data_IF_697207735885
#
_entry.id   IF_697207735885
#
_cell.length_a   1.000
_cell.length_b   1.000
_cell.length_c   1.000
_cell.angle_alpha   90.00
_cell.angle_beta   90.00
_cell.angle_gamma   90.00
#
_symmetry.space_group_name_H-M   'P 1'
#
loop_
_entity.id
_entity.type
_entity.pdbx_description
1 polymer ?
#
# COMPACT_ATOMS: atom_id res chain seq x y z
N UNK A 1 -8.10 -16.76 -2.85
CA UNK A 1 -7.17 -16.98 -3.08
C UNK A 1 -6.24 -17.89 -2.74
N UNK A 2 -5.65 -18.10 -4.35
CA UNK A 2 -4.66 -19.64 -3.56
C UNK A 2 -3.16 -18.67 -3.22
N UNK A 3 -2.53 -19.33 -2.13
CA UNK A 3 -1.52 -18.36 -1.91
C UNK A 3 -0.60 -18.26 -2.80
N UNK A 4 -0.24 -18.89 -4.56
CA UNK A 4 0.07 -18.27 -5.38
C UNK A 4 0.24 -17.10 -6.23
N UNK A 5 -1.49 -16.73 -5.67
CA UNK A 5 -1.96 -15.21 -6.78
C UNK A 5 -1.43 -14.54 -6.10
N UNK A 6 -1.38 -13.95 -4.48
CA UNK A 6 -0.89 -13.16 -3.46
C UNK A 6 0.92 -13.23 -3.54
N UNK A 7 1.39 -14.17 -3.66
CA UNK A 7 3.01 -13.65 -4.21
C UNK A 7 2.87 -13.52 -5.29
N UNK A 8 2.51 -14.04 -6.37
CA UNK A 8 2.38 -13.03 -7.94
C UNK A 8 2.26 -11.34 -7.50
N UNK A 9 1.21 -10.60 -7.15
CA UNK A 9 0.70 -9.63 -6.77
C UNK A 9 1.93 -8.68 -6.18
N UNK A 10 2.47 -9.86 -4.83
CA UNK A 10 3.38 -8.92 -4.31
C UNK A 10 5.15 -8.83 -5.27
N UNK A 11 5.13 -10.00 -5.48
CA UNK A 11 6.66 -9.55 -6.65
C UNK A 11 6.11 -9.20 -7.86
N UNK A 12 5.13 -8.24 -8.35
CA UNK A 12 4.93 -7.18 -9.39
C UNK A 12 5.53 -6.20 -8.62
N UNK A 13 5.77 -5.79 -7.67
CA UNK A 13 6.54 -5.03 -7.12
C UNK A 13 5.68 -3.55 -6.88
N UNK A 14 6.10 -2.10 -6.86
CA UNK A 14 5.55 -0.75 -6.75
C UNK A 14 4.70 -0.40 -7.68
N UNK A 15 3.93 -1.13 -7.88
CA UNK A 15 2.66 -1.39 -8.80
C UNK A 15 1.44 -0.40 -8.35
N UNK A 16 0.89 0.29 -9.49
CA UNK A 16 -0.13 1.65 -8.97
C UNK A 16 -1.26 1.01 -8.58
N UNK A 17 -1.75 1.31 -7.55
CA UNK A 17 -3.16 1.16 -7.05
C UNK A 17 -4.65 1.57 -7.60
N UNK A 18 -4.18 2.56 -8.40
CA UNK A 18 -5.57 3.21 -9.19
C UNK A 18 -5.76 4.12 -8.10
N UNK A 19 -5.63 5.07 -7.71
CA UNK A 19 -5.67 6.02 -5.81
C UNK A 19 -4.75 6.63 -6.15
N UNK A 20 -5.16 8.11 -5.43
CA UNK A 20 -3.81 8.95 -5.30
C UNK A 20 -3.97 9.21 -3.64
N UNK A 21 -3.03 10.06 -3.01
CA UNK A 21 -3.09 10.43 -1.90
C UNK A 21 -4.18 11.76 -1.60
N UNK A 22 -4.08 12.48 -0.95
CA UNK A 22 -5.09 13.48 -0.74
C UNK A 22 -4.22 14.97 -1.38
N UNK A 23 -2.98 15.01 -2.15
CA UNK A 23 -2.28 15.59 -2.58
C UNK A 23 -2.13 15.72 -4.14
N UNK A 24 -2.49 14.04 -4.66
CA UNK A 24 -2.83 13.96 -5.41
C UNK A 24 -1.62 12.94 -5.85
N UNK A 25 -0.44 12.51 -5.23
CA UNK A 25 0.34 11.39 -5.85
C UNK A 25 -0.26 10.60 -5.94
N UNK A 26 0.33 9.70 -7.02
CA UNK A 26 -0.73 8.30 -7.61
C UNK A 26 0.39 7.00 -6.32
N UNK A 27 -0.83 6.60 -5.54
CA UNK A 27 -0.37 5.62 -4.62
C UNK A 27 0.34 4.47 -5.23
N UNK A 28 1.19 3.49 -4.71
CA UNK A 28 1.41 2.28 -5.10
C UNK A 28 1.60 1.38 -4.08
N UNK A 29 1.57 0.19 -4.75
CA UNK A 29 1.90 -1.25 -3.49
C UNK A 29 3.73 -0.67 -2.92
N UNK A 30 3.70 -1.02 -1.44
CA UNK A 30 4.69 -1.26 -0.58
C UNK A 30 4.85 0.61 -0.58
N UNK A 31 3.79 1.58 -0.81
CA UNK A 31 3.66 2.70 -0.02
C UNK A 31 3.92 3.07 1.33
N UNK A 32 4.32 3.78 2.18
CA UNK A 32 4.01 4.24 3.48
C UNK A 32 3.17 5.49 3.33
N UNK A 33 2.00 5.18 3.65
CA UNK A 33 1.72 6.73 4.12
C UNK A 33 0.55 6.74 5.35
N UNK A 34 0.93 7.92 5.73
CA UNK A 34 0.02 8.78 7.01
C UNK A 34 -1.35 8.53 6.75
N UNK A 35 -2.07 8.69 7.58
CA UNK A 35 -4.06 8.51 7.85
C UNK A 35 -4.36 8.57 9.40
N UNK A 36 -4.02 9.67 9.78
CA UNK A 36 -4.53 10.34 11.02
C UNK A 36 -3.19 10.75 11.37
N UNK A 37 -3.09 10.42 12.82
CA UNK A 37 -1.70 10.32 13.49
C UNK A 37 -0.71 8.81 13.57
N UNK A 38 -1.45 7.55 12.64
CA UNK A 38 -0.42 6.42 12.65
C UNK A 38 -0.30 6.78 11.19
N UNK A 39 0.74 5.57 10.77
CA UNK A 39 1.53 4.76 9.37
C UNK A 39 0.99 3.44 8.75
N UNK A 40 0.59 3.73 7.80
CA UNK A 40 0.11 2.55 7.03
C UNK A 40 1.10 2.10 5.99
N UNK A 41 1.34 0.52 5.57
CA UNK A 41 1.88 0.12 4.47
C UNK A 41 0.97 -0.16 3.49
N UNK A 42 0.56 0.36 2.17
CA UNK A 42 -0.56 0.06 1.05
C UNK A 42 0.01 -1.43 0.63
N UNK A 43 -0.62 -2.42 0.48
CA UNK A 43 -0.83 -4.05 0.47
C UNK A 43 -1.78 -4.29 -0.27
N UNK A 44 -1.70 -5.48 -1.23
CA UNK A 44 -2.86 -6.04 -1.59
C UNK A 44 -3.67 -7.31 -0.21
N UNK A 45 -4.25 -6.71 -0.20
CA UNK A 45 -5.35 -8.07 1.33
C UNK A 45 -6.12 -8.81 0.19
N UNK A 46 -5.56 -10.53 0.91
CA UNK A 46 -6.31 -11.55 -0.23
C UNK A 46 -7.22 -12.03 -0.06
N UNK A 47 -8.17 -11.62 1.21
CA UNK A 47 -9.34 -11.79 1.76
C UNK A 47 -10.65 -10.68 0.98
N UNK A 48 -10.63 -9.74 1.22
CA UNK A 48 -11.15 -8.10 0.37
C UNK A 48 -10.36 -8.19 -1.27
N UNK A 49 -9.61 -9.17 -1.67
CA UNK A 49 -9.22 -8.59 -3.11
C UNK A 49 -9.08 -7.24 -3.51
N UNK A 50 -8.22 -6.49 -2.95
CA UNK A 50 -8.20 -4.58 -2.62
C UNK A 50 -6.87 -4.35 -2.32
N UNK A 51 -6.90 -3.31 -2.61
CA UNK A 51 -5.05 -2.77 -1.92
C UNK A 51 -5.61 -2.31 -0.70
N UNK A 52 -5.07 -2.16 0.26
CA UNK A 52 -5.59 -1.46 1.78
C UNK A 52 -4.39 -1.16 2.33
N UNK A 53 -4.87 -0.08 3.06
CA UNK A 53 -3.68 0.91 3.94
C UNK A 53 -3.62 -0.13 5.11
N UNK A 54 -2.63 -1.14 5.06
CA UNK A 54 -2.51 -1.83 6.22
C UNK A 54 -1.47 -1.28 7.68
N UNK A 55 -1.97 -2.05 8.51
CA UNK A 55 -1.27 -1.10 10.26
C UNK A 55 -0.78 -2.82 10.58
N UNK A 56 0.54 -2.45 11.48
CA UNK A 56 0.74 -3.53 12.46
C UNK A 56 -0.21 -4.31 13.46
N UNK A 57 -1.13 -3.31 13.60
CA UNK A 57 -1.99 -3.57 15.08
C UNK A 57 -3.09 -4.46 14.45
N UNK A 58 -3.03 -4.99 13.55
CA UNK A 58 -4.20 -5.81 12.25
C UNK A 58 -5.34 -4.46 11.78
N UNK A 59 -5.58 -3.49 11.90
CA UNK A 59 -6.14 -2.42 11.47
C UNK A 59 -5.58 -2.17 10.01
N UNK A 60 -6.78 -1.90 9.07
CA UNK A 60 -6.70 -1.42 7.75
C UNK A 60 -7.48 -0.03 7.48
N UNK A 61 -6.72 1.08 6.39
CA UNK A 61 -7.98 1.54 5.90
C UNK A 61 -8.06 1.17 4.57
N UNK A 62 -9.88 1.04 4.25
CA UNK A 62 -10.15 0.54 2.79
C UNK A 62 -9.61 1.13 1.74
N UNK A 63 -9.65 0.74 0.43
CA UNK A 63 -8.95 1.34 -0.69
C UNK A 63 -10.00 2.79 -0.95
N UNK A 64 -11.21 2.77 -0.46
CA UNK A 64 -11.94 4.07 -0.92
C UNK A 64 -11.66 4.98 0.22
N UNK A 65 -11.06 4.79 0.78
CA UNK A 65 -10.73 5.53 1.87
C UNK A 65 -9.05 6.00 1.55
N UNK A 66 -8.03 5.88 1.13
CA UNK A 66 -6.66 5.53 0.69
C UNK A 66 -6.39 7.41 -0.09
N UNK A 67 -7.66 7.95 -0.14
CA UNK A 67 -7.60 8.78 -0.87
C UNK A 67 -7.16 10.23 -0.11
N UNK A 68 -7.89 9.92 1.27
CA UNK A 68 -7.19 10.86 2.65
C UNK A 68 -5.91 10.70 3.41
N UNK A 69 -5.39 9.99 2.73
CA UNK A 69 -3.90 9.64 3.31
C UNK A 69 -2.91 10.49 2.56
N UNK A 70 -1.59 10.68 3.27
CA UNK A 70 -0.54 11.20 2.60
C UNK A 70 0.49 10.51 2.51
N UNK A 71 1.24 10.56 1.32
CA UNK A 71 2.33 9.42 0.89
C UNK A 71 3.53 10.00 1.46
N UNK A 72 4.28 8.97 2.15
CA UNK A 72 5.72 9.42 2.56
C UNK A 72 6.98 9.07 1.81
N UNK A 73 7.10 7.63 1.72
CA UNK A 73 7.80 6.99 0.88
C UNK A 73 7.38 5.46 0.54
N UNK A 74 7.76 4.94 -1.19
CA UNK A 74 8.12 3.79 -1.02
C UNK A 74 9.18 2.66 -0.75
N UNK A 75 8.60 2.07 0.31
CA UNK A 75 9.79 0.62 0.93
C UNK A 75 10.24 0.04 -0.37
N UNK A 76 9.80 -0.34 -1.67
CA UNK A 76 10.43 -1.25 -2.26
C UNK A 76 11.74 -0.03 -2.66
N UNK A 77 11.36 0.65 -3.10
CA UNK A 77 12.61 1.62 -3.58
C UNK A 77 13.89 2.47 -2.94
N UNK A 78 13.03 2.37 -1.27
CA UNK A 78 14.01 2.52 -0.10
C UNK A 78 15.17 1.97 -0.31
N UNK A 79 14.71 0.15 -0.22
CA UNK A 79 15.81 -0.68 0.34
C UNK A 79 16.25 -0.88 -1.40
N UNK A 80 15.69 -0.98 -2.46
CA UNK A 80 17.13 -1.19 -3.69
C UNK A 80 18.00 -0.05 -3.50
N UNK A 81 17.83 0.71 -3.27
CA UNK A 81 18.66 2.07 -3.15
C UNK A 81 20.12 1.97 -2.14
N UNK A 82 19.41 0.92 -1.20
CA UNK A 82 20.64 0.55 0.18
C UNK A 82 21.81 -0.66 -0.42
N UNK A 83 21.72 -0.66 -1.50
CA UNK A 83 23.22 -1.23 -2.06
C UNK A 83 24.40 -1.01 -1.73
#
# INVERSE_FOLDING_TARGET
MCLKQFKEMLDQGAISIGQSDQFGKPLRQFDEVQYGNEVYLVIWHPIYREFVGSHESGNWIPNTNLHQSIWIKNLKEHFANKK
#
